data_IF_846717842269
#
_entry.id   IF_846717842269
#
_cell.length_a   1.000
_cell.length_b   1.000
_cell.length_c   1.000
_cell.angle_alpha   90.00
_cell.angle_beta   90.00
_cell.angle_gamma   90.00
#
_symmetry.space_group_name_H-M   'P 1'
#
loop_
_entity.id
_entity.type
_entity.pdbx_description
1 polymer ?
#
# COMPACT_ATOMS: atom_id res chain seq x y z
N UNK A 1 -15.36 -0.89 28.78
CA UNK A 1 -14.55 -1.80 28.32
C UNK A 1 -13.27 -1.09 27.38
N UNK A 2 -12.24 -1.34 27.91
CA UNK A 2 -11.13 -0.75 28.07
C UNK A 2 -10.01 -0.32 26.63
N UNK A 3 -9.88 0.28 26.03
CA UNK A 3 -8.75 1.02 25.25
C UNK A 3 -7.64 0.31 25.79
N UNK A 4 -6.71 -0.57 24.95
CA UNK A 4 -5.99 -1.38 24.89
C UNK A 4 -4.71 -0.57 23.56
N UNK A 5 -4.79 0.37 23.73
CA UNK A 5 -3.88 1.49 22.24
C UNK A 5 -2.56 1.08 23.06
N UNK A 6 -2.35 -0.14 21.69
CA UNK A 6 -0.87 -0.35 21.42
C UNK A 6 0.28 0.26 22.19
N UNK A 7 1.35 -0.29 22.69
CA UNK A 7 2.46 0.57 23.30
C UNK A 7 3.34 0.67 21.84
N UNK A 8 3.07 -0.32 20.71
CA UNK A 8 4.49 -0.92 19.83
C UNK A 8 3.82 0.69 18.63
N UNK A 9 2.52 1.34 18.50
CA UNK A 9 1.75 2.35 17.59
C UNK A 9 2.96 3.79 18.29
N UNK A 10 2.79 4.05 19.59
CA UNK A 10 3.25 5.48 20.01
C UNK A 10 4.94 5.47 19.76
N UNK A 11 5.44 4.58 19.35
CA UNK A 11 7.03 4.55 19.08
C UNK A 11 7.21 4.71 18.02
N UNK A 12 6.64 4.07 16.98
CA UNK A 12 6.64 4.31 15.53
C UNK A 12 6.59 5.88 14.77
N UNK A 13 5.29 6.49 15.52
CA UNK A 13 4.75 7.66 15.69
C UNK A 13 5.96 8.74 16.07
N UNK A 14 6.84 7.83 17.78
CA UNK A 14 7.73 9.10 18.00
C UNK A 14 8.72 9.07 17.09
N UNK A 15 9.25 8.14 16.37
CA UNK A 15 10.70 7.74 15.25
C UNK A 15 10.31 8.94 14.71
N UNK A 16 9.10 8.74 13.98
CA UNK A 16 9.26 9.40 12.48
C UNK A 16 9.17 11.07 12.95
N UNK A 17 8.20 11.59 14.16
CA UNK A 17 8.54 12.74 14.40
C UNK A 17 9.92 13.23 14.75
N UNK A 18 10.48 12.85 15.65
CA UNK A 18 11.81 12.86 15.79
C UNK A 18 12.65 13.14 14.88
N UNK A 19 12.64 12.26 13.67
CA UNK A 19 13.14 12.13 12.21
C UNK A 19 12.88 14.09 12.05
N UNK A 20 11.53 13.96 11.56
CA UNK A 20 11.52 15.34 10.95
C UNK A 20 11.92 16.53 11.55
N UNK A 21 11.73 16.30 12.78
CA UNK A 21 12.57 17.53 13.84
C UNK A 21 13.81 17.79 13.78
N UNK A 22 14.01 16.44 13.89
CA UNK A 22 15.87 16.61 13.70
C UNK A 22 16.44 16.92 11.80
N UNK A 23 15.94 16.52 11.30
CA UNK A 23 16.09 17.22 9.87
C UNK A 23 15.54 18.44 9.63
N UNK A 24 14.66 19.43 9.92
CA UNK A 24 14.58 20.31 9.90
C UNK A 24 15.34 21.49 10.79
N UNK A 25 16.08 20.73 11.95
CA UNK A 25 17.00 21.50 12.33
C UNK A 25 18.05 21.29 11.98
N UNK A 26 18.46 20.55 11.26
CA UNK A 26 19.71 19.91 10.16
C UNK A 26 19.62 21.20 9.11
N UNK A 27 18.78 21.30 8.47
CA UNK A 27 18.23 22.22 7.91
C UNK A 27 18.52 24.07 8.31
N UNK A 28 17.97 23.88 9.24
CA UNK A 28 18.18 25.33 9.63
C UNK A 28 19.41 26.19 10.64
N UNK A 29 20.12 25.29 10.63
CA UNK A 29 21.16 25.30 11.59
C UNK A 29 21.53 25.22 12.46
N UNK A 30 20.18 25.09 13.24
CA UNK A 30 20.10 25.42 15.13
C UNK A 30 20.43 23.93 15.96
N UNK A 31 21.48 24.11 16.36
CA UNK A 31 21.76 22.76 17.33
C UNK A 31 21.39 23.46 18.28
N UNK A 32 20.12 24.15 18.66
CA UNK A 32 19.90 24.17 20.56
C UNK A 32 18.74 23.02 20.80
N UNK A 33 18.99 22.30 21.84
CA UNK A 33 17.81 21.49 22.35
C UNK A 33 16.50 22.14 23.06
N UNK A 34 15.49 21.79 22.61
CA UNK A 34 14.53 21.73 23.32
C UNK A 34 13.13 20.62 22.88
N UNK A 35 13.08 19.78 24.27
CA UNK A 35 12.03 18.70 24.84
C UNK A 35 10.76 19.61 24.80
N UNK A 36 9.82 19.53 23.84
CA UNK A 36 8.50 19.64 24.01
C UNK A 36 7.65 18.42 22.73
N UNK A 37 6.62 18.26 23.37
CA UNK A 37 5.68 17.69 22.75
C UNK A 37 5.25 17.99 22.11
N UNK A 38 5.20 17.63 20.51
CA UNK A 38 4.52 18.10 19.74
C UNK A 38 3.08 18.18 19.56
N UNK A 39 2.28 19.11 18.83
CA UNK A 39 0.94 18.71 18.52
C UNK A 39 0.74 18.23 17.29
N UNK A 40 -0.06 16.87 17.05
CA UNK A 40 -0.39 16.66 15.75
C UNK A 40 -1.08 17.35 15.29
N UNK A 41 -1.28 17.80 13.77
CA UNK A 41 -2.18 18.66 13.22
C UNK A 41 -2.73 18.39 11.76
N UNK A 42 -4.10 18.15 11.68
CA UNK A 42 -4.41 18.24 9.76
C UNK A 42 -3.95 19.57 9.20
N UNK A 43 -3.55 20.93 9.77
CA UNK A 43 -2.76 21.85 9.02
C UNK A 43 -1.46 21.05 8.70
N UNK A 44 -0.64 20.44 8.04
CA UNK A 44 0.71 19.88 7.48
C UNK A 44 0.13 20.19 6.64
N UNK A 45 1.30 21.15 5.83
CA UNK A 45 1.55 21.58 4.32
C UNK A 45 1.93 20.45 3.90
N UNK A 46 1.82 19.61 2.89
CA UNK A 46 2.09 18.66 1.97
C UNK A 46 2.33 19.10 0.51
N UNK A 47 3.33 19.96 0.64
CA UNK A 47 3.73 20.86 -0.78
C UNK A 47 3.45 19.53 -2.23
N UNK A 48 3.88 18.41 -2.41
CA UNK A 48 3.05 17.30 -3.27
C UNK A 48 1.22 17.17 -3.46
N UNK A 49 0.96 17.93 -2.68
CA UNK A 49 -1.04 18.50 -2.83
C UNK A 49 -1.05 19.49 -4.17
N UNK A 50 0.26 20.20 -4.47
CA UNK A 50 0.03 21.38 -5.81
C UNK A 50 -0.21 22.37 -4.72
N UNK A 51 -0.19 22.38 -3.66
CA UNK A 51 -0.64 23.79 -2.89
C UNK A 51 -0.63 24.94 -3.37
N UNK A 52 -0.56 26.11 -4.10
CA UNK A 52 -0.59 27.60 -4.08
C UNK A 52 -0.01 28.49 -2.60
N UNK A 53 0.68 28.26 -2.15
CA UNK A 53 1.07 28.85 -1.27
C UNK A 53 1.20 30.59 -1.20
N UNK A 54 -0.03 31.06 -0.98
CA UNK A 54 -0.48 32.55 -1.07
C UNK A 54 0.43 33.33 -0.16
N UNK A 55 0.63 32.82 1.10
CA UNK A 55 1.69 33.36 2.02
C UNK A 55 2.48 32.49 2.82
N UNK A 56 4.04 32.56 2.83
CA UNK A 56 5.23 32.05 3.01
C UNK A 56 5.11 31.90 4.61
N UNK A 57 4.46 33.10 5.11
CA UNK A 57 4.03 32.53 7.23
C UNK A 57 4.06 31.60 7.56
N UNK A 58 3.22 30.84 6.54
CA UNK A 58 2.40 29.57 6.85
C UNK A 58 3.56 28.12 6.97
N UNK A 59 4.31 28.61 6.30
CA UNK A 59 5.38 27.20 6.21
C UNK A 59 6.42 27.35 7.67
N UNK A 60 6.12 28.74 8.35
CA UNK A 60 7.45 28.87 10.00
C UNK A 60 6.81 27.82 10.73
N UNK A 61 6.02 27.84 11.17
CA UNK A 61 4.98 26.98 12.41
C UNK A 61 5.52 25.55 11.76
N UNK A 62 6.37 24.78 13.06
CA UNK A 62 6.30 23.21 12.74
C UNK A 62 4.79 22.53 13.03
N UNK A 63 4.23 22.02 12.07
CA UNK A 63 3.09 21.53 12.11
C UNK A 63 3.94 20.07 11.75
N UNK A 64 3.40 18.87 12.80
CA UNK A 64 3.45 17.57 12.03
C UNK A 64 2.43 16.73 11.58
N UNK A 65 2.57 15.82 10.15
CA UNK A 65 1.96 15.54 9.82
C UNK A 65 0.92 14.11 10.91
N UNK A 66 -0.42 14.43 10.90
CA UNK A 66 -1.58 13.19 11.13
C UNK A 66 -0.77 11.79 10.68
N UNK A 67 0.27 10.95 11.23
CA UNK A 67 -0.03 9.92 10.76
C UNK A 67 -1.02 8.81 10.07
N UNK A 68 -1.26 8.49 9.47
CA UNK A 68 -2.56 7.29 9.20
C UNK A 68 -2.14 6.00 9.46
N UNK A 69 -3.02 4.79 10.05
CA UNK A 69 -2.73 3.67 10.65
C UNK A 69 -2.30 2.70 8.87
N UNK A 70 -2.01 3.20 8.11
CA UNK A 70 -1.84 2.57 6.91
C UNK A 70 -0.41 2.87 6.60
N UNK A 71 0.16 3.81 7.21
CA UNK A 71 1.90 4.71 6.88
C UNK A 71 2.57 4.04 8.21
N UNK A 72 1.67 3.84 9.03
CA UNK A 72 2.25 2.91 10.40
C UNK A 72 2.80 1.46 9.98
N UNK A 73 1.66 1.28 9.47
CA UNK A 73 1.68 -0.64 9.29
C UNK A 73 2.93 -0.76 8.19
N UNK A 74 3.24 0.42 7.20
CA UNK A 74 3.77 0.30 6.08
C UNK A 74 5.31 0.07 6.47
N UNK A 75 5.37 1.11 7.53
CA UNK A 75 6.67 1.71 7.85
C UNK A 75 7.32 0.33 8.98
N UNK A 76 6.35 -0.29 9.57
CA UNK A 76 6.57 -1.66 10.62
C UNK A 76 6.93 -2.64 9.40
N UNK A 77 6.17 -2.69 8.21
CA UNK A 77 6.74 -3.74 7.41
C UNK A 77 8.11 -3.28 6.72
N UNK A 78 8.22 -2.36 6.41
CA UNK A 78 9.41 -2.10 5.52
C UNK A 78 10.73 -2.33 6.81
N UNK A 79 10.66 -2.11 8.26
CA UNK A 79 11.48 -2.37 8.89
C UNK A 79 11.84 -4.09 9.21
N UNK A 80 10.51 -4.81 9.20
CA UNK A 80 10.51 -6.16 9.25
C UNK A 80 11.34 -6.68 8.04
N UNK A 81 11.02 -6.23 6.69
CA UNK A 81 12.00 -6.34 5.27
C UNK A 81 13.34 -6.14 5.50
N UNK A 82 13.53 -5.18 6.45
CA UNK A 82 15.29 -4.04 6.37
C UNK A 82 16.04 -5.47 7.56
N UNK A 83 15.10 -5.50 8.35
CA UNK A 83 16.10 -6.60 9.54
C UNK A 83 15.57 -8.33 9.16
N UNK A 84 15.08 -8.66 7.68
CA UNK A 84 15.20 -9.56 6.82
C UNK A 84 14.07 -10.69 7.99
N UNK A 85 13.24 -10.06 8.66
CA UNK A 85 12.53 -11.27 9.04
C UNK A 85 11.24 -11.60 8.37
N UNK A 86 11.52 -12.25 7.52
CA UNK A 86 10.22 -13.06 6.61
C UNK A 86 9.24 -13.30 7.23
N UNK A 87 8.90 -14.27 8.18
CA UNK A 87 7.63 -14.54 8.80
C UNK A 87 6.60 -13.27 9.41
N UNK A 88 7.45 -12.58 9.91
CA UNK A 88 7.06 -10.90 10.39
C UNK A 88 6.38 -10.40 9.00
N UNK A 89 7.24 -10.79 7.68
CA UNK A 89 6.58 -9.69 6.65
C UNK A 89 5.48 -10.37 6.07
N UNK A 90 5.41 -11.66 5.59
CA UNK A 90 4.66 -12.60 5.55
C UNK A 90 3.37 -12.32 6.08
N UNK A 91 3.06 -12.39 7.43
CA UNK A 91 2.34 -11.92 8.60
C UNK A 91 1.25 -10.60 8.86
N UNK A 92 2.65 -9.53 8.34
CA UNK A 92 1.86 -8.28 8.04
C UNK A 92 1.65 -8.33 6.56
N UNK A 93 1.90 -8.75 5.95
CA UNK A 93 1.38 -8.63 4.47
C UNK A 93 -0.50 -9.17 4.49
N UNK A 94 -0.21 -10.00 5.48
CA UNK A 94 -1.56 -11.00 5.09
C UNK A 94 -2.71 -10.04 5.94
N UNK A 95 -2.67 -9.19 7.29
CA UNK A 95 -3.02 -8.73 7.89
C UNK A 95 -3.63 -7.34 7.17
N UNK A 96 -2.76 -6.37 6.99
CA UNK A 96 -3.11 -5.51 5.91
C UNK A 96 -3.68 -5.92 5.01
N UNK A 97 -3.81 -7.10 4.14
CA UNK A 97 -4.87 -7.52 3.01
C UNK A 97 -5.89 -7.58 3.34
N UNK A 98 -5.89 -8.33 4.46
CA UNK A 98 -7.63 -7.96 5.03
C UNK A 98 -8.28 -7.31 6.01
N UNK A 99 -7.63 -6.23 6.48
CA UNK A 99 -7.97 -4.93 6.91
C UNK A 99 -8.16 -4.51 5.48
N UNK A 100 -7.62 -4.42 4.78
CA UNK A 100 -7.67 -3.13 2.86
C UNK A 100 -9.55 -4.32 2.63
N UNK A 101 -9.49 -5.76 2.61
CA UNK A 101 -10.90 -6.36 2.47
C UNK A 101 -11.87 -5.98 3.00
N UNK A 102 -11.94 -6.16 5.17
CA UNK A 102 -12.83 -5.43 5.40
C UNK A 102 -13.12 -4.07 5.20
N UNK A 103 -12.32 -3.16 4.96
CA UNK A 103 -12.51 -1.48 4.56
C UNK A 103 -13.80 -1.77 3.44
N UNK A 104 -13.40 -2.36 1.93
CA UNK A 104 -13.22 -2.13 0.84
C UNK A 104 -14.99 -2.93 0.70
N UNK A 105 -15.18 -4.34 1.82
CA UNK A 105 -16.11 -5.09 1.56
C UNK A 105 -17.41 -4.03 2.57
N UNK A 106 -17.28 -2.89 3.37
CA UNK A 106 -17.98 -2.03 3.87
C UNK A 106 -18.44 -1.01 3.51
N UNK A 107 -17.92 -0.35 2.18
CA UNK A 107 -17.54 1.06 1.47
C UNK A 107 -19.09 0.73 0.56
N UNK A 108 -19.98 1.71 0.95
CA UNK A 108 -21.42 1.88 -0.14
C UNK A 108 -20.51 2.99 -1.00
N UNK A 109 -19.61 3.74 -1.12
CA UNK A 109 -18.79 4.64 -1.98
C UNK A 109 -18.19 3.86 -3.31
N UNK A 110 -18.34 4.32 -4.69
CA UNK A 110 -17.62 3.95 -5.29
C UNK A 110 -16.29 4.94 -5.72
N UNK A 111 -16.46 6.02 -5.38
CA UNK A 111 -15.27 6.61 -5.16
C UNK A 111 -14.46 6.34 -4.48
N UNK A 112 -14.71 6.30 -3.07
CA UNK A 112 -14.00 6.08 -2.21
C UNK A 112 -13.07 5.12 -1.95
N UNK A 113 -13.80 3.43 -2.80
CA UNK A 113 -13.56 1.87 -3.06
C UNK A 113 -12.14 2.17 -3.46
N UNK A 114 -12.18 3.04 -5.36
CA UNK A 114 -11.33 3.41 -5.81
C UNK A 114 -9.76 4.04 -5.15
N UNK A 115 -10.33 5.03 -4.46
CA UNK A 115 -9.14 5.49 -3.58
C UNK A 115 -8.31 4.95 -2.32
N UNK A 116 -9.57 4.38 -2.13
CA UNK A 116 -8.86 3.26 -0.76
C UNK A 116 -7.92 2.39 -1.42
N UNK A 117 -8.85 1.15 -2.63
CA UNK A 117 -7.93 -0.05 -3.14
C UNK A 117 -6.45 0.86 -3.73
N UNK A 118 -6.49 2.26 -4.18
CA UNK A 118 -4.93 2.72 -5.14
C UNK A 118 -4.52 2.57 -3.76
N UNK A 119 -4.62 3.35 -2.53
CA UNK A 119 -3.51 3.66 -1.17
C UNK A 119 -3.27 2.57 -0.89
N UNK A 120 -4.33 1.06 -0.34
CA UNK A 120 -3.59 -0.10 -0.11
C UNK A 120 -2.59 -0.78 -1.02
N UNK A 121 -3.11 -0.86 -2.01
CA UNK A 121 -2.09 -1.51 -3.14
C UNK A 121 -0.90 -0.59 -3.41
N UNK A 122 -0.92 0.82 -3.72
CA UNK A 122 0.60 1.64 -3.40
C UNK A 122 1.66 0.89 -2.36
N UNK A 123 1.13 0.33 -0.99
CA UNK A 123 1.96 0.18 -0.09
C UNK A 123 2.25 -1.30 -0.71
N UNK A 124 1.40 -2.22 -1.48
CA UNK A 124 1.77 -3.61 -1.67
C UNK A 124 3.06 -2.76 -2.32
N UNK A 125 2.35 -2.78 -3.92
CA UNK A 125 4.18 -1.98 -4.53
C UNK A 125 5.24 -1.64 -3.89
N UNK A 126 5.06 -0.72 -3.33
CA UNK A 126 6.12 -0.37 -2.85
C UNK A 126 7.31 -1.60 -1.95
N UNK A 127 6.41 -2.30 -0.85
CA UNK A 127 6.62 -3.92 -0.39
C UNK A 127 7.37 -4.42 -1.71
N UNK A 128 6.52 -4.76 -3.11
CA UNK A 128 7.05 -5.45 -3.93
C UNK A 128 8.65 -4.91 -4.38
N UNK A 129 8.43 -4.25 -4.53
CA UNK A 129 9.70 -3.05 -5.37
C UNK A 129 10.98 -2.46 -4.01
N UNK A 130 10.40 -2.47 -2.95
CA UNK A 130 11.88 -3.15 -2.02
C UNK A 130 12.11 -4.25 -1.98
N UNK A 131 11.39 -5.55 -2.22
CA UNK A 131 11.89 -6.51 -2.11
C UNK A 131 12.48 -7.13 -3.39
N UNK A 132 12.29 -6.64 -4.48
CA UNK A 132 13.46 -6.65 -5.70
C UNK A 132 15.21 -6.11 -5.65
N UNK A 133 15.10 -4.93 -4.33
CA UNK A 133 16.31 -5.03 -3.71
C UNK A 133 17.35 -6.00 -3.44
N UNK A 134 18.47 -5.74 -3.93
CA UNK A 134 19.56 -6.82 -3.81
C UNK A 134 20.20 -7.56 -2.51
N UNK A 135 19.66 -6.39 -1.87
CA UNK A 135 19.59 -6.86 -0.50
C UNK A 135 18.84 -7.65 0.66
N UNK A 136 17.65 -7.75 -0.43
CA UNK A 136 16.52 -8.37 0.40
C UNK A 136 16.80 -9.93 0.10
N UNK A 137 16.95 -10.79 0.69
CA UNK A 137 17.49 -12.18 0.20
C UNK A 137 16.03 -13.14 -0.10
N UNK A 138 14.56 -12.70 0.63
CA UNK A 138 13.32 -13.50 0.01
C UNK A 138 12.57 -12.99 -1.19
N UNK A 139 13.17 -12.31 -2.10
CA UNK A 139 12.49 -12.19 -3.70
C UNK A 139 11.96 -12.61 -4.12
N UNK A 140 12.31 -14.31 -4.13
CA UNK A 140 11.23 -15.27 -4.91
C UNK A 140 9.70 -15.46 -3.85
N UNK A 141 10.04 -16.16 -2.67
CA UNK A 141 9.21 -16.37 -1.67
C UNK A 141 7.97 -15.12 -1.36
N UNK A 142 8.72 -13.89 -1.39
CA UNK A 142 8.05 -12.77 -1.07
C UNK A 142 6.64 -12.44 -2.77
N UNK A 143 7.33 -12.93 -3.82
CA UNK A 143 6.92 -12.86 -5.16
C UNK A 143 5.40 -13.69 -5.04
N UNK A 144 6.02 -14.77 -5.04
CA UNK A 144 5.00 -16.00 -4.52
C UNK A 144 3.79 -15.85 -3.40
N UNK A 145 4.87 -15.34 -2.09
CA UNK A 145 3.40 -15.08 -1.59
C UNK A 145 2.32 -13.84 -1.81
N UNK A 146 2.79 -12.47 -1.97
CA UNK A 146 2.23 -11.86 -2.81
C UNK A 146 0.98 -12.25 -3.90
N UNK A 147 1.50 -12.64 -4.55
CA UNK A 147 0.96 -13.60 -6.48
C UNK A 147 -0.69 -14.23 -5.31
N UNK A 148 -0.62 -15.21 -4.57
CA UNK A 148 -1.61 -16.02 -4.02
C UNK A 148 -2.60 -14.99 -3.20
N UNK A 149 -2.05 -14.01 -2.13
CA UNK A 149 -1.99 -13.25 -1.49
C UNK A 149 -3.00 -11.88 -2.51
N UNK A 150 -3.09 -11.70 -3.27
CA UNK A 150 -3.23 -10.95 -4.54
C UNK A 150 -4.48 -11.50 -5.76
N UNK A 151 -4.30 -13.33 -5.76
CA UNK A 151 -5.32 -13.32 -6.33
C UNK A 151 -6.53 -14.06 -5.73
N UNK A 152 -5.80 -14.28 -3.96
CA UNK A 152 -7.21 -14.53 -3.11
C UNK A 152 -8.06 -13.06 -2.87
N UNK A 153 -7.47 -12.21 -2.82
CA UNK A 153 -8.08 -10.62 -2.62
C UNK A 153 -8.89 -10.64 -4.03
N UNK A 154 -8.48 -10.42 -4.84
CA UNK A 154 -9.15 -10.30 -6.29
C UNK A 154 -10.11 -11.31 -6.55
N UNK A 155 -10.00 -12.36 -6.46
CA UNK A 155 -11.27 -13.42 -6.29
C UNK A 155 -12.17 -13.42 -5.03
N UNK A 156 -12.15 -12.41 -3.72
CA UNK A 156 -12.88 -12.15 -3.02
C UNK A 156 -13.69 -11.21 -3.17
N UNK A 157 -13.18 -9.89 -4.06
CA UNK A 157 -13.57 -8.65 -4.44
C UNK A 157 -14.99 -9.23 -5.32
N UNK A 158 -14.25 -10.41 -6.13
CA UNK A 158 -15.01 -10.59 -7.51
C UNK A 158 -16.40 -10.73 -6.96
N UNK A 159 -16.42 -11.69 -5.63
CA UNK A 159 -17.68 -12.72 -5.25
C UNK A 159 -18.55 -11.38 -4.31
N UNK A 160 -18.02 -10.20 -3.62
CA UNK A 160 -18.87 -9.41 -3.20
C UNK A 160 -18.99 -7.96 -4.71
N UNK A 161 -19.06 -8.20 -5.59
CA UNK A 161 -19.44 -7.66 -6.78
C UNK A 161 -18.95 -6.12 -6.62
N UNK A 162 -17.60 -6.19 -6.17
CA UNK A 162 -16.17 -4.73 -5.63
C UNK A 162 -15.70 -4.60 -6.98
N UNK A 163 -16.31 -4.21 -8.46
CA UNK A 163 -15.81 -4.15 -9.52
C UNK A 163 -14.87 -2.89 -9.84
N UNK A 164 -15.06 -2.01 -9.16
CA UNK A 164 -14.18 -0.77 -8.96
C UNK A 164 -12.95 -0.79 -8.47
N UNK A 165 -13.20 -1.81 -7.32
CA UNK A 165 -11.35 -2.06 -6.54
C UNK A 165 -10.96 -3.04 -7.20
N UNK A 166 -11.65 -4.09 -8.33
CA UNK A 166 -10.75 -4.93 -9.07
C UNK A 166 -9.87 -4.44 -9.99
N UNK A 167 -11.02 -3.48 -10.72
CA UNK A 167 -10.48 -2.46 -11.73
C UNK A 167 -8.80 -1.99 -11.29
N UNK A 168 -8.42 -1.92 -9.80
CA UNK A 168 -7.84 -1.05 -9.92
C UNK A 168 -6.59 -2.42 -9.15
N UNK A 169 -6.93 -3.40 -8.70
CA UNK A 169 -6.01 -4.59 -8.42
C UNK A 169 -5.49 -5.46 -9.57
N UNK A 170 -6.31 -5.22 -10.73
CA UNK A 170 -5.94 -5.28 -11.93
C UNK A 170 -4.59 -4.92 -12.18
N UNK A 171 -4.63 -3.91 -12.38
CA UNK A 171 -3.84 -2.45 -12.93
C UNK A 171 -2.65 -2.77 -12.34
N UNK A 172 -2.57 -2.86 -10.63
CA UNK A 172 -1.36 -2.60 -9.89
C UNK A 172 -0.61 -4.25 -10.08
N UNK A 173 -1.63 -4.73 -9.93
CA UNK A 173 -0.81 -6.20 -9.73
C UNK A 173 -0.58 -6.30 -11.40
N UNK A 174 -0.83 -6.39 -12.17
CA UNK A 174 -0.36 -6.50 -13.41
C UNK A 174 0.49 -5.66 -13.74
N UNK A 175 0.79 -4.47 -13.04
CA UNK A 175 2.25 -3.55 -13.00
C UNK A 175 3.65 -4.64 -12.34
N UNK A 176 3.05 -4.93 -10.94
CA UNK A 176 3.91 -5.64 -10.52
C UNK A 176 4.43 -6.93 -10.97
N UNK A 177 3.45 -7.98 -11.65
CA UNK A 177 4.06 -8.35 -12.65
C UNK A 177 5.05 -8.25 -13.72
N UNK A 178 4.61 -7.64 -14.63
CA UNK A 178 5.51 -7.03 -15.60
C UNK A 178 6.97 -6.80 -14.81
N UNK A 179 7.23 -6.20 -13.96
CA UNK A 179 8.28 -5.61 -13.13
C UNK A 179 8.96 -7.47 -12.72
N UNK A 180 8.10 -8.01 -12.08
CA UNK A 180 8.61 -9.47 -12.26
C UNK A 180 8.88 -9.92 -13.03
N UNK A 181 8.37 -9.97 -14.23
CA UNK A 181 8.80 -10.87 -15.75
C UNK A 181 10.34 -9.89 -15.98
N UNK A 182 11.02 -8.78 -15.46
CA UNK A 182 12.04 -8.16 -16.28
C UNK A 182 12.62 -8.47 -15.31
N UNK A 183 12.56 -9.03 -14.00
CA UNK A 183 14.11 -9.67 -12.97
C UNK A 183 13.54 -10.80 -13.08
N UNK A 184 13.60 -11.71 -14.33
CA UNK A 184 13.41 -13.25 -14.10
C UNK A 184 12.46 -14.26 -13.01
N UNK A 185 11.57 -13.44 -12.41
CA UNK A 185 10.47 -13.90 -11.57
C UNK A 185 9.30 -14.77 -12.35
N UNK A 186 8.97 -15.94 -11.97
CA UNK A 186 7.84 -16.48 -12.67
C UNK A 186 6.82 -15.92 -12.75
N UNK A 187 5.62 -15.24 -13.97
CA UNK A 187 4.54 -14.45 -13.55
C UNK A 187 3.42 -15.36 -13.92
N UNK A 188 3.62 -16.80 -14.05
CA UNK A 188 2.50 -17.74 -14.37
C UNK A 188 1.39 -17.90 -13.26
N UNK A 189 1.78 -17.91 -12.17
CA UNK A 189 0.32 -17.61 -10.93
C UNK A 189 -0.78 -16.64 -11.01
N UNK A 190 0.09 -15.36 -11.83
CA UNK A 190 -0.71 -14.02 -12.05
C UNK A 190 -1.48 -14.50 -13.47
N UNK A 191 -1.10 -15.23 -14.07
CA UNK A 191 -1.72 -15.18 -15.65
C UNK A 191 -2.60 -16.15 -15.46
N UNK A 192 -2.38 -17.49 -14.11
CA UNK A 192 -3.43 -18.01 -13.87
C UNK A 192 -5.03 -17.62 -13.25
N UNK A 193 -4.02 -16.38 -12.29
CA UNK A 193 -5.46 -15.68 -12.06
C UNK A 193 -6.17 -15.20 -12.50
N UNK A 194 -5.48 -14.03 -13.30
CA UNK A 194 -6.10 -13.33 -14.71
C UNK A 194 -7.03 -14.56 -14.97
N UNK A 195 -6.66 -15.81 -15.69
CA UNK A 195 -7.87 -16.55 -16.14
C UNK A 195 -8.96 -16.85 -15.22
N UNK A 196 -8.73 -16.96 -14.17
CA UNK A 196 -9.49 -17.39 -13.29
C UNK A 196 -10.71 -16.51 -13.17
N UNK A 197 -9.99 -14.61 -13.20
CA UNK A 197 -11.34 -13.64 -12.54
C UNK A 197 -11.81 -13.72 -14.10
N UNK A 198 -11.13 -14.01 -15.54
CA UNK A 198 -11.66 -14.06 -16.69
C UNK A 198 -13.28 -14.63 -16.75
N UNK A 199 -12.83 -15.90 -16.34
CA UNK A 199 -13.52 -17.08 -16.52
C UNK A 199 -15.18 -16.28 -14.97
N UNK A 200 -14.90 -16.17 -14.38
CA UNK A 200 -15.50 -16.12 -12.87
C UNK A 200 -16.37 -14.72 -13.51
N UNK A 201 -16.02 -14.07 -14.26
CA UNK A 201 -16.83 -12.86 -14.63
C UNK A 201 -17.46 -12.30 -15.84
N UNK A 202 -17.43 -13.61 -16.55
CA UNK A 202 -17.60 -14.10 -17.85
C UNK A 202 -18.87 -13.40 -18.36
N UNK A 203 -20.08 -13.95 -16.95
CA UNK A 203 -21.66 -14.92 -17.29
C UNK A 203 -22.47 -13.47 -16.53
N UNK A 204 -21.80 -12.30 -16.26
CA UNK A 204 -22.96 -11.54 -14.90
C UNK A 204 -22.41 -10.18 -15.85
N UNK A 205 -23.44 -9.32 -15.78
CA UNK A 205 -23.81 -7.73 -16.01
C UNK A 205 -22.88 -7.65 -17.36
N UNK A 206 -22.82 -5.85 -17.07
CA UNK A 206 -21.82 -5.46 -18.01
C UNK A 206 -20.42 -4.53 -17.44
N UNK A 207 -20.77 -4.84 -16.08
CA UNK A 207 -19.44 -4.14 -15.14
C UNK A 207 -18.52 -5.66 -15.59
N UNK A 208 -18.69 -6.70 -15.21
CA UNK A 208 -18.34 -8.35 -14.88
C UNK A 208 -18.01 -8.26 -16.36
N UNK A 209 -18.25 -8.14 -17.55
CA UNK A 209 -17.66 -8.17 -18.72
C UNK A 209 -16.43 -7.45 -18.65
N UNK A 210 -16.45 -5.99 -18.79
CA UNK A 210 -15.19 -4.99 -18.57
C UNK A 210 -14.14 -5.54 -17.99
N UNK A 211 -14.38 -6.31 -16.69
CA UNK A 211 -13.24 -6.77 -15.93
C UNK A 211 -12.62 -8.03 -16.30
N UNK A 212 -13.57 -8.74 -17.17
CA UNK A 212 -13.36 -9.84 -17.86
C UNK A 212 -12.21 -9.97 -19.15
N UNK A 213 -12.61 -8.54 -19.77
CA UNK A 213 -12.08 -8.17 -21.05
C UNK A 213 -10.65 -7.40 -20.11
N UNK A 214 -10.83 -7.16 -19.03
CA UNK A 214 -9.28 -6.27 -18.77
C UNK A 214 -8.53 -7.39 -18.40
N UNK A 215 -9.16 -8.30 -17.68
CA UNK A 215 -8.11 -9.66 -16.89
C UNK A 215 -7.15 -10.15 -18.06
N UNK A 216 -8.36 -10.48 -18.81
CA UNK A 216 -8.08 -11.20 -20.37
C UNK A 216 -6.78 -10.51 -21.59
N UNK A 217 -6.90 -8.92 -21.34
CA UNK A 217 -6.08 -8.37 -22.04
C UNK A 217 -4.44 -7.97 -21.12
N UNK A 218 -4.79 -7.88 -19.84
CA UNK A 218 -3.69 -7.57 -18.66
C UNK A 218 -2.77 -9.09 -18.75
N UNK A 219 -3.50 -10.10 -18.81
CA UNK A 219 -3.12 -11.92 -19.19
C UNK A 219 -2.09 -11.94 -20.37
N UNK A 220 -2.81 -11.70 -21.67
CA UNK A 220 -1.97 -11.25 -22.65
C UNK A 220 -0.71 -10.82 -22.67
N UNK A 221 -0.63 -9.62 -21.90
CA UNK A 221 0.61 -8.88 -21.70
C UNK A 221 1.04 -9.21 -20.84
N UNK A 222 1.33 -10.13 -19.82
CA UNK A 222 2.34 -10.79 -19.39
C UNK A 222 3.05 -11.98 -20.10
N UNK A 223 2.55 -12.85 -21.13
CA UNK A 223 3.23 -13.65 -21.54
C UNK A 223 4.06 -13.32 -22.62
N UNK A 224 4.85 -12.11 -22.47
CA UNK A 224 6.26 -11.61 -23.32
C UNK A 224 7.04 -11.87 -22.54
#
# INVERSE_FOLDING_TARGET
MSEQYSFEDGQAYDDLYHWIWQFRKILSGDCARQERQLPISDQYIDLSKGLLLEDPAILEPIILPELDCVTVAFEQLLQAMAEHRWVRVRYGINEFLKVYLYHILQSTSTEDTKKETTRYLSVIRHIFEYGLSPSFPFTESLWSFLSTCLETTGLTLARYDQWQAIEVLLLETATMGRLAAREGLQTAPLQHFFRRLENQCRLQGDEEKKIANLARNLRFNLEV
#
